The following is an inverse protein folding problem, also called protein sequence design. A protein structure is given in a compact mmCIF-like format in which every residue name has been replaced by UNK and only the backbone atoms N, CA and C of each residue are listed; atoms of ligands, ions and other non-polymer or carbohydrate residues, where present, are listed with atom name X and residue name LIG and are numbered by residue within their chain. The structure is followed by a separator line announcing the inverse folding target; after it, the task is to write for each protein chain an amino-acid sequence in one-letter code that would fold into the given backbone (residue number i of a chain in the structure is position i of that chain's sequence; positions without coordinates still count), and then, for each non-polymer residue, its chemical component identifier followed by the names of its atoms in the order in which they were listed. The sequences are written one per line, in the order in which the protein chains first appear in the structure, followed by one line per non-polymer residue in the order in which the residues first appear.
data_IF_688578512816
#
_entry.id   IF_688578512816
#
_cell.length_a   1.000
_cell.length_b   1.000
_cell.length_c   1.000
_cell.angle_alpha   90.00
_cell.angle_beta   90.00
_cell.angle_gamma   90.00
#
_symmetry.space_group_name_H-M   'P 1'
#
loop_
_entity.id
_entity.type
_entity.pdbx_description
1 polymer ?
#
# COMPACT_ATOMS: atom_id res chain seq x y z
N UNK A 1 -4.04 17.31 -4.68
CA UNK A 1 -4.25 15.86 -5.49
C UNK A 1 -3.43 15.15 -4.50
N UNK A 2 -2.56 14.93 -5.12
CA UNK A 2 -1.01 14.10 -4.59
C UNK A 2 -0.87 14.30 -2.99
N UNK A 3 -0.90 15.53 -2.66
CA UNK A 3 -0.81 15.42 -0.88
C UNK A 3 -1.63 14.72 -0.04
N UNK A 4 -3.07 14.68 -0.78
CA UNK A 4 -4.15 14.19 -0.23
C UNK A 4 -4.76 12.73 -0.69
N UNK A 5 -4.33 12.14 -1.21
CA UNK A 5 -4.28 10.91 -1.56
C UNK A 5 -3.58 10.42 -1.00
N UNK A 6 -2.13 10.89 -0.16
CA UNK A 6 -1.16 10.56 0.07
C UNK A 6 -1.55 10.40 1.43
N UNK A 7 -2.05 11.41 2.31
CA UNK A 7 -2.74 11.71 3.62
C UNK A 7 -3.84 10.56 3.24
N UNK A 8 -4.65 10.43 3.05
CA UNK A 8 -5.48 9.32 2.80
C UNK A 8 -4.60 7.94 2.98
N UNK A 9 -3.97 7.59 1.79
CA UNK A 9 -3.41 6.07 1.57
C UNK A 9 -2.80 5.91 3.40
N UNK A 10 -2.45 6.59 4.23
CA UNK A 10 -1.95 7.16 5.09
C UNK A 10 -2.72 6.56 6.34
N UNK A 11 -3.71 7.64 6.34
CA UNK A 11 -4.79 6.94 6.96
C UNK A 11 -5.62 6.12 7.13
N UNK A 12 -6.06 5.34 5.84
CA UNK A 12 -6.21 4.24 5.52
C UNK A 12 -5.33 3.04 6.22
N UNK A 13 -4.70 2.93 6.40
CA UNK A 13 -3.07 2.12 6.84
C UNK A 13 -2.80 1.95 8.05
N UNK A 14 -3.11 3.18 8.74
CA UNK A 14 -2.73 3.57 9.84
C UNK A 14 -3.66 3.95 11.08
N UNK A 15 -5.06 4.23 10.15
CA UNK A 15 -5.58 4.45 11.75
C UNK A 15 -6.00 3.65 12.52
N UNK A 16 -7.16 3.80 13.66
CA UNK A 16 -7.72 3.12 15.01
C UNK A 16 -8.36 2.01 13.88
N UNK A 17 -9.03 2.34 13.08
CA UNK A 17 -9.18 1.59 12.12
C UNK A 17 -9.31 1.07 10.90
N UNK A 18 -7.47 1.26 10.38
CA UNK A 18 -6.98 0.94 9.46
C UNK A 18 -6.91 -0.32 9.10
N UNK A 19 -6.06 -0.41 7.89
CA UNK A 19 -5.72 -1.82 7.18
C UNK A 19 -4.72 -2.66 8.24
N UNK A 20 -3.87 -1.67 8.85
CA UNK A 20 -2.85 -2.53 9.59
C UNK A 20 -3.05 -2.87 10.95
N UNK A 21 -4.24 -2.43 11.41
CA UNK A 21 -5.10 -2.53 12.84
C UNK A 21 -5.61 -4.31 12.66
N UNK A 22 -6.45 -4.31 11.86
CA UNK A 22 -7.03 -5.56 10.57
C UNK A 22 -5.91 -6.26 10.75
N UNK A 23 -5.23 -6.35 10.04
CA UNK A 23 -3.99 -7.17 9.45
C UNK A 23 -3.39 -7.54 10.87
N UNK A 24 -2.78 -6.61 11.98
CA UNK A 24 -1.80 -6.70 13.22
C UNK A 24 -2.37 -6.99 14.08
N UNK A 25 -3.71 -6.61 14.75
CA UNK A 25 -4.00 -5.91 16.14
C UNK A 25 -5.34 -7.80 15.84
N UNK A 26 -6.14 -7.42 14.87
CA UNK A 26 -7.60 -8.32 14.57
C UNK A 26 -7.15 -9.83 13.56
N UNK A 27 -6.04 -10.01 13.46
CA UNK A 27 -5.11 -11.21 13.01
C UNK A 27 -6.06 -11.78 11.32
N UNK A 28 -6.57 -10.55 10.87
CA UNK A 28 -7.39 -11.13 9.43
C UNK A 28 -6.70 -9.86 8.10
N UNK A 29 -7.08 -10.37 6.80
CA UNK A 29 -6.70 -9.80 6.08
C UNK A 29 -8.31 -9.09 5.53
N UNK A 30 -8.57 -7.35 5.22
CA UNK A 30 -9.18 -6.93 5.43
C UNK A 30 -9.45 -6.39 3.56
N UNK A 31 -9.89 -7.32 2.98
CA UNK A 31 -9.97 -6.81 1.34
C UNK A 31 -10.82 -5.83 1.03
N UNK A 32 -11.54 -5.23 2.04
CA UNK A 32 -12.16 -3.95 1.21
C UNK A 32 -11.40 -2.67 1.35
N UNK A 33 -10.73 -2.71 2.30
CA UNK A 33 -9.36 -1.65 2.65
C UNK A 33 -8.55 -2.11 2.22
N UNK A 34 -8.16 -3.04 1.85
CA UNK A 34 -7.15 -3.27 0.85
C UNK A 34 -7.16 -3.01 -0.71
N UNK A 35 -8.48 -3.28 -0.98
CA UNK A 35 -8.94 -2.52 -2.42
C UNK A 35 -8.81 -1.16 -2.42
N UNK A 36 -9.06 -0.51 -1.45
CA UNK A 36 -8.99 1.14 -0.92
C UNK A 36 -7.85 1.56 -0.79
N UNK A 37 -6.74 0.71 -0.27
CA UNK A 37 -5.29 0.78 -0.49
C UNK A 37 -4.56 0.88 -1.99
N UNK A 38 -5.37 -0.33 -2.81
CA UNK A 38 -4.50 -0.46 -4.08
C UNK A 38 -5.33 0.68 -5.13
N UNK A 39 -6.35 0.96 -5.52
CA UNK A 39 -6.87 2.02 -5.65
C UNK A 39 -6.04 3.34 -5.55
N UNK A 40 -6.29 3.78 -4.37
CA UNK A 40 -5.11 5.66 -3.99
C UNK A 40 -3.92 5.13 -5.17
N UNK A 41 -3.25 3.93 -3.98
CA UNK A 41 -1.77 3.74 -4.84
C UNK A 41 -1.67 3.73 -6.52
N UNK A 42 -2.29 3.51 -7.29
CA UNK A 42 -2.80 3.22 -8.82
C UNK A 42 -2.79 4.83 -8.86
N UNK A 43 -3.92 5.64 -8.30
CA UNK A 43 -3.68 7.14 -8.99
C UNK A 43 -2.29 7.41 -8.01
N UNK A 44 -1.88 7.39 -7.18
CA UNK A 44 -0.39 8.03 -6.74
C UNK A 44 0.59 7.90 -8.26
N UNK A 45 0.59 6.40 -8.52
CA UNK A 45 1.59 6.01 -9.07
C UNK A 45 1.04 6.45 -10.68
N UNK A 46 0.25 7.00 -10.85
CA UNK A 46 -0.23 7.73 -12.35
C UNK A 46 0.09 9.21 -12.09
N UNK A 47 -0.57 10.07 -11.34
CA UNK A 47 0.15 11.24 -10.95
C UNK A 47 2.13 11.39 -10.78
N UNK A 48 2.62 10.52 -10.19
CA UNK A 48 4.17 10.73 -10.19
C UNK A 48 4.71 10.43 -11.71
N UNK A 49 4.05 9.44 -12.65
CA UNK A 49 4.39 8.97 -13.90
C UNK A 49 4.54 10.04 -14.44
N UNK A 50 3.06 11.20 -14.65
CA UNK A 50 2.67 12.23 -15.33
C UNK A 50 3.40 13.58 -14.63
N UNK A 51 3.54 13.47 -13.72
CA UNK A 51 4.72 14.67 -12.90
C UNK A 51 6.33 13.93 -13.46
N UNK A 52 6.48 12.96 -13.73
CA UNK A 52 7.78 12.28 -13.48
C UNK A 52 8.90 13.06 -12.18
N UNK A 53 7.87 12.39 -11.21
CA UNK A 53 8.34 13.12 -10.01
C UNK A 53 7.83 12.24 -8.64
N UNK A 54 8.46 11.77 -8.02
CA UNK A 54 8.12 11.35 -6.14
C UNK A 54 7.76 12.48 -5.34
N UNK A 55 7.01 11.99 -4.77
CA UNK A 55 7.16 13.00 -3.07
C UNK A 55 7.88 12.25 -2.33
N UNK A 56 8.42 12.75 -1.17
CA UNK A 56 9.02 12.47 -0.19
C UNK A 56 7.87 11.53 0.51
N UNK A 57 6.77 12.25 0.93
CA UNK A 57 5.23 11.72 1.70
C UNK A 57 4.86 10.56 0.87
N UNK A 58 5.09 10.35 -0.53
CA UNK A 58 4.19 9.77 -1.15
C UNK A 58 4.92 8.14 -0.71
N UNK A 59 6.51 8.71 -1.10
CA UNK A 59 7.27 7.24 -1.31
C UNK A 59 7.56 6.63 0.17
N UNK A 60 7.50 7.48 1.59
CA UNK A 60 7.52 7.05 2.66
C UNK A 60 6.08 6.50 3.17
N UNK A 61 5.06 6.20 2.60
CA UNK A 61 3.43 5.87 2.69
C UNK A 61 3.60 4.64 2.12
N UNK A 62 4.32 4.18 1.13
CA UNK A 62 4.43 3.34 0.11
C UNK A 62 5.33 2.58 0.79
N UNK A 63 6.17 3.12 1.30
CA UNK A 63 7.69 2.40 2.06
C UNK A 63 7.11 1.71 3.40
N UNK A 64 6.04 2.22 4.18
CA UNK A 64 5.64 1.95 5.63
C UNK A 64 4.06 0.79 4.94
N UNK A 65 3.40 0.78 4.19
CA UNK A 65 2.67 0.42 4.09
C UNK A 65 3.27 -1.23 3.66
N UNK A 66 4.47 -1.27 3.17
CA UNK A 66 5.23 -2.39 2.47
C UNK A 66 6.07 -3.43 3.57
N UNK A 67 6.42 -2.53 4.61
CA UNK A 67 7.10 -2.70 5.58
C UNK A 67 6.09 -3.77 6.45
N UNK A 68 5.20 -3.38 6.58
CA UNK A 68 4.29 -3.88 7.48
C UNK A 68 2.96 -4.89 6.77
N UNK A 69 2.97 -4.59 5.67
CA UNK A 69 2.77 -6.26 4.95
C UNK A 69 3.74 -7.62 4.94
N UNK A 70 4.71 -7.08 4.63
CA UNK A 70 6.05 -8.32 4.78
C UNK A 70 6.35 -8.96 6.15
N UNK A 71 5.96 -7.97 7.25
CA UNK A 71 6.20 -8.23 8.64
C UNK A 71 5.72 -9.27 9.18
N UNK A 72 4.95 -10.24 8.85
CA UNK A 72 4.25 -11.69 8.60
C UNK A 72 3.65 -11.58 10.07
N UNK A 73 2.55 -12.82 9.68
CA UNK A 73 2.20 -12.44 11.41
C UNK A 73 1.46 -14.30 11.87
N UNK A 74 2.66 -14.89 12.45
CA UNK A 74 2.34 -16.09 12.80
C UNK A 74 0.39 -16.50 13.14
N UNK A 75 -0.58 -15.41 13.78
CA UNK A 75 -1.64 -15.38 14.09
C UNK A 75 -3.01 -15.36 12.76
N UNK A 76 -2.15 -15.71 11.92
CA UNK A 76 -3.24 -15.24 10.17
C UNK A 76 -3.31 -17.01 10.37
N UNK A 77 -4.49 -16.73 9.28
CA UNK A 77 -4.94 -18.08 8.93
C UNK A 77 -4.04 -18.34 7.34
N UNK A 78 -3.96 -19.69 7.08
CA UNK A 78 -3.00 -19.98 5.84
C UNK A 78 -4.00 -18.73 4.68
N UNK A 79 -5.35 -18.99 4.67
CA UNK A 79 -5.74 -18.19 3.60
C UNK A 79 -5.69 -16.59 3.83
N UNK A 80 -5.25 -16.31 4.96
CA UNK A 80 -4.54 -14.66 4.97
C UNK A 80 -3.39 -14.38 4.89
N UNK A 81 -2.54 -15.27 5.44
CA UNK A 81 -1.27 -15.42 4.49
C UNK A 81 -0.61 -15.00 2.92
N UNK A 82 -1.99 -16.16 2.41
CA UNK A 82 -1.66 -16.36 1.11
C UNK A 82 -1.81 -14.94 0.66
N UNK A 83 -3.13 -14.39 0.74
CA UNK A 83 -3.66 -13.13 0.44
C UNK A 83 -2.83 -11.99 0.60
N UNK A 84 -1.67 -11.68 2.14
CA UNK A 84 -0.91 -11.39 2.11
C UNK A 84 0.49 -11.03 0.90
N UNK A 85 0.74 -12.20 0.93
CA UNK A 85 1.40 -12.17 -0.11
C UNK A 85 1.21 -11.94 -1.59
N UNK A 86 0.08 -12.77 -1.84
CA UNK A 86 -0.47 -11.87 -3.06
C UNK A 86 -0.45 -10.12 -2.84
N UNK A 87 -0.88 -9.96 -2.10
CA UNK A 87 -0.57 -8.13 -1.48
C UNK A 87 0.69 -7.63 -2.24
N UNK A 88 1.62 -8.29 -1.54
CA UNK A 88 2.69 -7.92 -1.82
C UNK A 88 3.70 -7.86 -3.43
N UNK A 89 3.04 -8.93 -4.40
CA UNK A 89 3.08 -8.84 -5.36
C UNK A 89 2.57 -8.19 -6.53
N UNK A 90 1.00 -8.08 -5.65
CA UNK A 90 0.27 -7.01 -6.90
C UNK A 90 0.97 -5.14 -6.25
N UNK A 91 1.55 -4.92 -5.27
CA UNK A 91 1.93 -3.20 -5.35
C UNK A 91 3.25 -3.16 -5.52
N UNK A 92 4.09 -4.35 -6.10
CA UNK A 92 4.92 -4.29 -6.52
C UNK A 92 5.26 -4.46 -7.63
N UNK A 93 3.80 -4.68 -8.52
CA UNK A 93 3.64 -4.87 -10.03
C UNK A 93 3.00 -3.37 -10.26
N UNK A 94 1.80 -2.67 -9.41
CA UNK A 94 1.65 -0.85 -9.02
C UNK A 94 2.91 -0.65 -9.31
N UNK A 95 3.92 -0.76 -8.61
CA UNK A 95 4.85 0.14 -8.65
C UNK A 95 6.04 0.25 -9.51
N UNK A 96 6.09 -1.31 -10.04
CA UNK A 96 7.08 -1.61 -11.45
C UNK A 96 6.75 -0.11 -12.56
N UNK A 97 5.64 0.36 -12.59
CA UNK A 97 5.51 1.48 -13.82
C UNK A 97 6.37 2.45 -13.29
N UNK A 98 6.71 2.96 -12.33
CA UNK A 98 7.27 4.36 -12.21
C UNK A 98 8.54 3.96 -12.26
N UNK A 99 9.49 2.42 -12.59
CA UNK A 99 10.75 2.04 -13.40
C UNK A 99 11.17 2.52 -14.52
N UNK A 100 9.69 2.37 -15.41
CA UNK A 100 9.63 3.04 -16.77
C UNK A 100 9.74 4.49 -17.27
N UNK A 101 9.15 5.10 -16.22
CA UNK A 101 8.44 6.51 -16.67
C UNK A 101 9.49 7.46 -15.84
N UNK A 102 10.14 7.01 -14.75
CA UNK A 102 10.53 8.26 -14.12
C UNK A 102 12.13 8.09 -13.96
N UNK A 103 12.62 9.02 -15.27
CA UNK A 103 14.23 9.11 -15.62
C UNK A 103 14.50 10.29 -14.40
N UNK A 104 15.56 9.76 -13.55
CA UNK A 104 16.20 10.21 -12.38
C UNK A 104 17.72 10.62 -12.93
#
# INVERSE_FOLDING_TARGET
MEKELSAKLHNLVVSEDGFLVALRCENYFNDQKYIEVKNILKELVSIWNENHCLSTSGLLAVANLIEQIAGGNRYLSDEDAIKIEDACIEIMDILSDLYKNLDC
#
